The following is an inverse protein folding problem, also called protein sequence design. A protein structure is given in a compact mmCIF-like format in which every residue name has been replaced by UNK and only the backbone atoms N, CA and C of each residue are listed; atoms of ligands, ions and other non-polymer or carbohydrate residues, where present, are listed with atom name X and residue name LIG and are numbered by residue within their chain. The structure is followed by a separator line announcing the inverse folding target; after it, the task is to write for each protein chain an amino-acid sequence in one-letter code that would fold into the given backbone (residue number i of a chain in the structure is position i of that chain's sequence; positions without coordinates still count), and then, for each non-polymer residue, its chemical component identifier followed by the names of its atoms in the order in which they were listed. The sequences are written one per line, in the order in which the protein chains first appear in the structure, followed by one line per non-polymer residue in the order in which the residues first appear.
data_IF_495147821813
#
_entry.id   IF_495147821813
#
_cell.length_a   1.000
_cell.length_b   1.000
_cell.length_c   1.000
_cell.angle_alpha   90.00
_cell.angle_beta   90.00
_cell.angle_gamma   90.00
#
_symmetry.space_group_name_H-M   'P 1'
#
loop_
_entity.id
_entity.type
_entity.pdbx_description
1 polymer ?
#
# COMPACT_ATOMS: atom_id res chain seq x y z
N UNK A 1 -9.42 -0.96 -4.45
CA UNK A 1 -8.74 -0.13 -5.17
C UNK A 1 -7.24 -1.12 -4.45
N UNK A 2 -6.34 -1.25 -5.54
CA UNK A 2 -5.72 -2.26 -5.21
C UNK A 2 -3.83 -1.21 -5.20
N UNK A 3 -3.11 -1.18 -4.31
CA UNK A 3 -1.96 -0.52 -4.51
C UNK A 3 -0.61 -0.96 -3.47
N UNK A 4 0.88 -0.51 -3.91
CA UNK A 4 1.52 -0.65 -3.08
C UNK A 4 2.33 0.54 -3.06
N UNK A 5 2.66 0.87 -2.03
CA UNK A 5 4.12 1.82 -1.84
C UNK A 5 5.41 1.29 -1.99
N UNK A 6 6.03 2.02 -3.07
CA UNK A 6 7.58 1.43 -3.47
C UNK A 6 8.49 2.42 -2.26
N UNK A 7 9.18 2.23 -1.67
CA UNK A 7 10.51 2.84 -0.79
C UNK A 7 11.86 2.79 -1.59
N UNK A 8 12.66 3.59 -1.65
CA UNK A 8 13.61 4.10 -1.99
C UNK A 8 14.70 3.78 -0.12
N UNK A 9 14.93 2.55 -0.38
CA UNK A 9 15.58 2.25 1.31
C UNK A 9 16.97 2.97 1.29
N UNK A 10 17.44 3.28 0.55
CA UNK A 10 18.66 3.71 0.71
C UNK A 10 18.66 5.22 1.04
N UNK A 11 17.25 5.96 0.49
CA UNK A 11 17.15 7.76 1.07
C UNK A 11 17.09 7.49 2.12
N UNK A 12 15.84 6.60 2.48
CA UNK A 12 14.80 6.23 3.77
C UNK A 12 16.12 6.12 4.76
N UNK A 13 17.04 5.09 4.57
CA UNK A 13 18.44 5.04 5.67
C UNK A 13 19.24 6.14 5.99
N UNK A 14 19.32 7.42 5.33
CA UNK A 14 19.84 8.65 4.73
C UNK A 14 18.96 9.23 5.93
N UNK A 15 18.02 9.56 5.51
CA UNK A 15 16.87 10.32 5.84
C UNK A 15 16.91 10.34 7.79
N UNK A 16 16.38 9.06 8.20
CA UNK A 16 16.15 8.15 9.16
C UNK A 16 17.64 8.65 10.28
N UNK A 17 18.86 8.66 9.60
CA UNK A 17 20.11 8.72 10.26
C UNK A 17 20.23 10.10 11.07
N UNK A 18 19.65 11.06 9.70
CA UNK A 18 19.67 12.66 10.22
C UNK A 18 18.25 12.96 10.75
N UNK A 19 17.59 12.06 11.29
CA UNK A 19 16.28 12.77 12.28
C UNK A 19 15.47 13.48 10.78
N UNK A 20 15.49 13.48 9.41
CA UNK A 20 15.18 14.07 8.52
C UNK A 20 13.73 13.03 8.13
N UNK A 21 12.44 13.83 7.76
CA UNK A 21 11.23 13.53 6.85
C UNK A 21 11.48 12.25 5.79
N UNK A 22 10.70 11.27 5.67
CA UNK A 22 11.45 10.48 4.73
C UNK A 22 10.49 10.50 3.23
N UNK A 23 10.35 12.07 3.03
CA UNK A 23 9.36 12.30 1.76
C UNK A 23 9.87 11.80 0.33
N UNK A 24 11.17 12.23 0.53
CA UNK A 24 12.25 11.69 -1.02
C UNK A 24 12.16 10.01 -1.39
N UNK A 25 12.32 9.52 -0.40
CA UNK A 25 12.38 8.49 -0.07
C UNK A 25 10.70 7.69 -0.39
N UNK A 26 10.26 8.07 0.23
CA UNK A 26 8.22 7.40 -0.42
C UNK A 26 7.80 8.61 -1.53
N UNK A 27 7.99 9.61 -1.41
CA UNK A 27 7.42 10.51 -2.42
C UNK A 27 8.13 10.58 -4.04
N UNK A 28 8.07 9.42 -4.34
CA UNK A 28 9.12 9.67 -6.08
C UNK A 28 7.85 9.68 -6.97
N UNK A 29 8.42 9.80 -8.29
CA UNK A 29 7.40 9.14 -9.65
C UNK A 29 7.29 7.91 -9.78
N UNK A 30 6.13 7.24 -9.70
CA UNK A 30 5.78 5.57 -9.80
C UNK A 30 5.75 5.04 -8.63
N UNK A 31 6.13 5.57 -7.67
CA UNK A 31 6.38 5.07 -6.25
C UNK A 31 4.76 4.23 -5.41
N UNK A 32 3.68 4.93 -6.05
CA UNK A 32 2.17 4.09 -5.74
C UNK A 32 1.44 3.80 -6.66
N UNK A 33 1.94 2.65 -7.53
CA UNK A 33 1.15 1.98 -8.60
C UNK A 33 -0.05 1.63 -7.59
N UNK A 34 -1.74 1.86 -8.69
CA UNK A 34 -2.57 2.16 -8.15
C UNK A 34 -3.70 1.00 -9.18
N UNK A 35 -4.68 -0.02 -8.69
CA UNK A 35 -5.01 -0.42 -9.92
C UNK A 35 -6.77 0.01 -9.52
N UNK A 36 -8.20 -0.87 -10.37
CA UNK A 36 -8.92 0.05 -10.46
C UNK A 36 -9.45 0.12 -9.26
N UNK A 37 -10.56 1.37 -8.90
CA UNK A 37 -11.31 1.72 -8.13
C UNK A 37 -12.37 0.70 -8.27
N UNK A 38 -12.89 0.24 -6.66
CA UNK A 38 -14.13 -0.95 -6.77
C UNK A 38 -14.97 0.43 -5.85
N UNK A 39 -16.32 0.67 -6.77
CA UNK A 39 -16.78 1.64 -5.36
C UNK A 39 -17.71 0.33 -3.66
N UNK A 40 -17.81 0.62 -3.10
CA UNK A 40 -18.47 0.16 -1.56
C UNK A 40 -19.59 -0.22 -1.70
N UNK A 41 -20.47 0.14 -2.60
CA UNK A 41 -21.87 -0.82 -3.63
C UNK A 41 -21.65 -1.58 -4.07
N UNK A 42 -20.23 -2.30 -4.62
CA UNK A 42 -20.28 -2.97 -5.46
C UNK A 42 -19.14 -3.90 -4.11
N UNK A 43 -18.38 -3.84 -3.52
CA UNK A 43 -17.88 -4.95 -3.05
C UNK A 43 -18.64 -5.26 -1.54
N UNK A 44 -19.21 -3.95 -0.77
CA UNK A 44 -19.64 -4.03 0.49
C UNK A 44 -18.47 -3.69 1.14
N UNK A 45 -18.48 -3.39 2.69
CA UNK A 45 -17.38 -2.84 3.50
C UNK A 45 -16.31 -3.83 3.98
N UNK A 46 -14.98 -4.10 3.13
CA UNK A 46 -13.79 -4.64 3.26
C UNK A 46 -13.32 -4.84 5.31
N UNK A 47 -14.02 -5.41 5.60
CA UNK A 47 -13.13 -5.48 6.87
C UNK A 47 -12.36 -6.48 7.30
N UNK A 48 -12.51 -7.77 6.57
CA UNK A 48 -11.20 -9.10 6.33
C UNK A 48 -11.52 -9.12 5.39
N UNK A 49 -10.21 -9.90 5.15
CA UNK A 49 -9.95 -10.97 3.67
C UNK A 49 -8.73 -10.48 3.43
N UNK A 50 -8.02 -11.87 2.97
CA UNK A 50 -6.38 -12.14 2.21
C UNK A 50 -5.75 -11.16 1.64
N UNK A 51 -4.66 -10.20 2.28
CA UNK A 51 -3.95 -9.25 0.98
C UNK A 51 -2.92 -10.49 1.24
N UNK A 52 -2.13 -10.43 0.20
CA UNK A 52 -1.11 -11.06 -0.73
C UNK A 52 -0.15 -10.34 -1.32
N UNK A 53 1.12 -10.33 -1.58
CA UNK A 53 2.24 -10.37 -2.66
C UNK A 53 3.07 -10.96 -2.85
N UNK A 54 2.97 -11.13 -3.99
CA UNK A 54 3.97 -12.29 -4.14
C UNK A 54 4.96 -11.51 -4.96
N UNK A 55 6.19 -12.11 -5.26
CA UNK A 55 7.79 -11.29 -6.68
C UNK A 55 7.88 -12.29 -7.33
N UNK A 56 7.55 -12.33 -8.72
CA UNK A 56 8.26 -13.82 -9.72
C UNK A 56 7.41 -15.46 -9.35
N UNK A 57 6.01 -14.68 -8.99
CA UNK A 57 5.74 -15.73 -8.84
C UNK A 57 5.57 -16.70 -7.16
N UNK A 58 6.93 -16.26 -6.00
CA UNK A 58 7.40 -16.44 -5.32
C UNK A 58 6.35 -15.72 -4.18
N UNK A 59 5.63 -16.28 -2.89
CA UNK A 59 4.84 -15.38 -2.28
C UNK A 59 5.91 -14.71 -1.27
N UNK A 60 5.76 -13.37 -0.58
CA UNK A 60 6.11 -12.56 0.09
C UNK A 60 5.95 -11.77 1.30
N UNK A 61 4.62 -11.83 1.15
CA UNK A 61 3.59 -10.92 1.78
C UNK A 61 2.65 -11.38 2.28
N UNK A 62 1.86 -11.37 3.75
CA UNK A 62 0.70 -12.20 3.51
C UNK A 62 0.28 -11.38 4.75
N UNK A 63 -0.94 -11.25 4.77
CA UNK A 63 -1.99 -10.69 6.38
C UNK A 63 -3.43 -10.85 5.41
N UNK A 64 -4.02 -10.17 6.50
CA UNK A 64 -5.74 -9.82 6.57
C UNK A 64 -6.00 -8.71 6.60
N UNK A 65 -6.71 -8.04 6.19
CA UNK A 65 -7.48 -6.98 6.48
C UNK A 65 -7.66 -6.44 7.35
N UNK A 66 -8.42 -7.68 8.48
CA UNK A 66 -8.43 -7.27 10.05
C UNK A 66 -7.48 -7.26 11.06
N UNK A 67 -6.10 -7.29 10.11
CA UNK A 67 -5.03 -7.31 11.04
C UNK A 67 -4.66 -5.71 11.13
N UNK A 68 -5.51 -4.94 10.23
CA UNK A 68 -5.15 -3.33 10.81
C UNK A 68 -5.43 -2.72 11.92
N UNK A 69 -4.66 -2.39 12.57
CA UNK A 69 -4.81 -1.31 14.62
C UNK A 69 -5.53 -0.57 14.04
N UNK A 70 -6.05 0.40 13.15
CA UNK A 70 -7.30 1.11 13.16
C UNK A 70 -8.15 0.78 11.62
N UNK A 71 -8.99 0.31 11.72
CA UNK A 71 -9.96 0.29 10.47
C UNK A 71 -10.27 1.46 9.68
N UNK A 72 -10.70 1.40 8.66
CA UNK A 72 -11.33 2.34 7.45
C UNK A 72 -11.67 3.24 7.99
N UNK A 73 -12.23 3.07 8.76
CA UNK A 73 -13.47 4.16 9.33
C UNK A 73 -12.64 5.24 10.16
N UNK A 74 -11.73 4.47 11.13
CA UNK A 74 -11.23 4.77 12.05
C UNK A 74 -10.59 5.90 11.20
N UNK A 75 -9.42 5.44 10.35
CA UNK A 75 -8.24 5.75 9.55
C UNK A 75 -8.57 7.03 9.07
N UNK A 76 -10.26 7.27 8.43
CA UNK A 76 -10.54 8.20 8.06
C UNK A 76 -11.21 9.47 8.97
N UNK A 77 -12.01 8.94 9.76
CA UNK A 77 -12.27 9.79 11.02
C UNK A 77 -11.11 10.53 11.90
N UNK A 78 -9.94 9.96 11.82
CA UNK A 78 -8.62 10.81 12.36
C UNK A 78 -8.16 11.51 11.33
N UNK A 79 -7.98 11.07 10.10
CA UNK A 79 -7.41 12.05 9.30
C UNK A 79 -8.34 13.05 8.97
N UNK A 80 -9.24 13.12 8.99
CA UNK A 80 -9.95 14.50 8.57
C UNK A 80 -10.51 15.31 10.23
N UNK A 81 -9.69 14.99 10.99
CA UNK A 81 -9.75 16.15 11.86
C UNK A 81 -8.23 17.16 11.61
N UNK A 82 -7.43 16.64 10.75
CA UNK A 82 -6.25 17.42 10.35
C UNK A 82 -6.07 18.09 8.92
N UNK A 83 -7.12 17.45 8.24
CA UNK A 83 -7.46 17.36 6.95
C UNK A 83 -8.91 17.38 6.31
N UNK A 84 -8.75 18.49 5.29
CA UNK A 84 -10.20 18.53 5.29
C UNK A 84 -10.54 17.09 3.65
N UNK A 85 -10.64 16.05 3.85
CA UNK A 85 -10.73 15.24 2.65
C UNK A 85 -11.87 15.55 1.80
N UNK A 86 -11.13 15.04 0.66
CA UNK A 86 -12.33 15.58 -0.74
C UNK A 86 -12.37 14.18 -1.85
N UNK A 87 -13.52 13.66 -2.31
CA UNK A 87 -13.42 12.96 -3.14
C UNK A 87 -12.45 13.11 -4.23
N UNK A 88 -11.45 11.59 -4.37
CA UNK A 88 -10.66 11.35 -5.31
C UNK A 88 -9.28 11.28 -4.26
N UNK A 89 -9.49 11.64 -2.66
CA UNK A 89 -8.11 11.52 -2.07
C UNK A 89 -7.64 9.71 -2.12
N UNK A 90 -6.63 9.45 -2.15
CA UNK A 90 -6.00 8.30 -1.71
C UNK A 90 -5.48 8.36 -0.08
N UNK A 91 -5.69 7.68 0.78
CA UNK A 91 -5.10 7.17 1.81
C UNK A 91 -5.00 5.58 1.77
N UNK A 92 -3.16 5.84 1.87
CA UNK A 92 -2.47 4.40 1.90
C UNK A 92 -2.39 3.94 3.45
N UNK A 93 -2.84 2.80 3.60
CA UNK A 93 -2.67 1.87 5.27
C UNK A 93 -2.15 1.24 5.80
N UNK A 94 -0.86 1.87 5.02
CA UNK A 94 0.49 0.53 5.39
C UNK A 94 0.52 -0.86 4.31
N UNK A 95 1.34 -1.58 5.09
CA UNK A 95 1.61 -2.65 4.90
C UNK A 95 2.05 -3.92 5.17
N UNK A 96 1.42 -5.41 5.52
CA UNK A 96 1.43 -6.57 6.12
C UNK A 96 3.13 -6.29 6.35
N UNK A 97 3.64 -7.25 7.55
CA UNK A 97 5.09 -7.95 7.54
C UNK A 97 5.46 -8.83 5.89
N UNK A 98 7.00 -8.75 6.02
CA UNK A 98 7.04 -9.60 5.26
C UNK A 98 8.27 -8.11 3.96
N UNK A 99 8.53 -7.01 4.06
CA UNK A 99 8.83 -5.81 3.78
C UNK A 99 10.38 -6.51 3.20
N UNK A 100 10.73 -6.62 1.65
CA UNK A 100 12.06 -6.69 1.34
C UNK A 100 12.51 -6.01 0.45
N UNK A 101 13.50 -5.62 -0.44
CA UNK A 101 14.22 -5.49 -1.47
C UNK A 101 13.44 -6.28 -2.67
N UNK A 102 13.23 -5.54 -3.80
CA UNK A 102 13.18 -5.82 -5.12
C UNK A 102 13.60 -5.15 -5.98
N UNK A 103 14.37 -5.90 -6.95
CA UNK A 103 14.88 -4.94 -7.92
C UNK A 103 14.11 -4.64 -9.15
N UNK A 104 15.22 -4.78 -10.39
CA UNK A 104 14.70 -4.35 -11.87
C UNK A 104 14.75 -5.99 -12.39
N UNK A 105 13.11 -5.86 -13.34
CA UNK A 105 12.81 -7.01 -13.77
C UNK A 105 12.13 -7.96 -12.98
N UNK A 106 12.08 -7.51 -11.60
CA UNK A 106 10.87 -8.36 -11.18
C UNK A 106 9.56 -7.71 -11.43
N UNK A 107 8.60 -9.01 -11.33
CA UNK A 107 7.06 -8.55 -11.39
C UNK A 107 6.46 -8.87 -9.91
N UNK A 108 6.09 -7.90 -9.24
CA UNK A 108 5.26 -7.82 -8.70
C UNK A 108 3.61 -7.81 -8.58
N UNK A 109 2.69 -9.19 -7.64
CA UNK A 109 1.58 -9.25 -7.76
C UNK A 109 0.73 -9.01 -6.46
N UNK A 110 0.29 -8.24 -6.57
CA UNK A 110 -0.42 -8.19 -5.26
C UNK A 110 -1.84 -8.17 -5.31
N UNK A 111 -2.54 -9.19 -4.35
CA UNK A 111 -4.04 -9.49 -4.32
C UNK A 111 -4.89 -8.86 -3.14
N UNK A 112 -6.22 -8.69 -3.20
CA UNK A 112 -6.87 -8.33 -1.94
C UNK A 112 -8.09 -9.33 -2.44
N UNK A 113 -8.36 -10.37 -1.35
CA UNK A 113 -9.69 -11.09 -1.31
C UNK A 113 -10.91 -9.76 -1.87
N UNK A 114 -11.51 -10.36 -2.73
CA UNK A 114 -12.70 -9.47 -3.09
C UNK A 114 -12.33 -7.79 -3.51
N UNK A 115 -10.80 -7.87 -4.42
CA UNK A 115 -10.61 -6.66 -4.94
C UNK A 115 -9.77 -7.02 -6.40
N UNK A 116 -9.64 -7.82 -6.45
CA UNK A 116 -8.77 -8.60 -7.84
C UNK A 116 -7.17 -8.78 -7.60
N UNK A 117 -6.57 -8.50 -8.32
CA UNK A 117 -5.06 -8.17 -8.48
C UNK A 117 -4.69 -6.51 -9.03
N UNK A 118 -3.42 -6.79 -8.89
CA UNK A 118 -2.84 -5.66 -9.53
C UNK A 118 -0.95 -6.18 -9.41
N UNK A 119 -0.43 -6.15 -11.17
CA UNK A 119 0.30 -6.63 -11.33
C UNK A 119 1.37 -5.45 -11.67
N UNK A 120 2.62 -5.54 -11.07
CA UNK A 120 3.72 -4.48 -11.57
C UNK A 120 4.77 -4.95 -11.87
N UNK A 121 5.68 -4.48 -12.86
CA UNK A 121 6.68 -5.09 -13.04
C UNK A 121 7.71 -3.76 -13.38
N UNK A 122 9.30 -3.84 -12.24
CA UNK A 122 9.91 -2.90 -12.26
C UNK A 122 11.22 -2.41 -13.27
N UNK A 123 11.05 -1.76 -13.94
CA UNK A 123 11.99 -1.35 -14.92
C UNK A 123 13.14 -0.22 -14.63
#
# INVERSE_FOLDING_TARGET
MLFRSMTRRDLQAVAKKAGRPWSVAKGFDQSAPIGAIHRIEETGELTSGAITLDVDGAPRQKGDLSDLIWNVRETISWLSRAWTLKPGDLIFTGTPAGVAAVGRGQTLTGRVAGLGELVVTLR
#
